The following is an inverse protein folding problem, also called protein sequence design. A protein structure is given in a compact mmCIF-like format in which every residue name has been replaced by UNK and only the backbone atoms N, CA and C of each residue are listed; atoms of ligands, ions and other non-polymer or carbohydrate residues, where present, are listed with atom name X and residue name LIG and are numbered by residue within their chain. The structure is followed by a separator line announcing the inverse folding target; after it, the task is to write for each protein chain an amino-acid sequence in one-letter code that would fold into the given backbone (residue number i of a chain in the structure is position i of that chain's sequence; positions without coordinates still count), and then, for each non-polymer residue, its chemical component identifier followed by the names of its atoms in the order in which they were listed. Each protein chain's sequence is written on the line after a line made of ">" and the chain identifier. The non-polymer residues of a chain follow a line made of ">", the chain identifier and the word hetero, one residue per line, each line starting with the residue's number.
data_IF_671790763169
#
_entry.id   IF_671790763169
#
_cell.length_a   1.000
_cell.length_b   1.000
_cell.length_c   1.000
_cell.angle_alpha   90.00
_cell.angle_beta   90.00
_cell.angle_gamma   90.00
#
_symmetry.space_group_name_H-M   'P 1'
#
loop_
_entity.id
_entity.type
_entity.pdbx_description
1 polymer ?
#
# COMPACT_ATOMS: atom_id res chain seq x y z
N UNK A 1 -8.37 -13.05 9.45
CA UNK A 1 -8.47 -11.85 8.84
C UNK A 1 -9.16 -12.14 7.27
N UNK A 2 -10.03 -11.21 6.84
CA UNK A 2 -9.92 -10.89 5.16
C UNK A 2 -8.83 -10.41 5.02
N UNK A 3 -8.69 -10.39 3.93
CA UNK A 3 -7.97 -9.82 3.00
C UNK A 3 -8.16 -9.42 1.45
N UNK A 4 -9.49 -9.37 1.27
CA UNK A 4 -9.98 -8.58 0.33
C UNK A 4 -10.49 -7.28 0.90
N UNK A 5 -9.34 -6.34 -0.19
CA UNK A 5 -9.55 -5.07 -0.24
C UNK A 5 -10.62 -4.62 -0.94
N UNK A 6 -11.32 -3.87 -0.68
CA UNK A 6 -12.78 -3.19 -1.20
C UNK A 6 -12.41 -1.91 -1.50
N UNK A 7 -13.62 -0.64 -1.93
CA UNK A 7 -13.61 0.56 -2.48
C UNK A 7 -13.62 1.27 -0.73
N UNK A 8 -14.11 0.51 0.21
CA UNK A 8 -14.47 0.92 1.46
C UNK A 8 -12.83 1.18 2.36
N UNK A 9 -11.81 0.60 1.70
CA UNK A 9 -10.33 0.64 2.16
C UNK A 9 -10.00 1.69 1.45
N UNK A 10 -10.23 2.33 0.35
CA UNK A 10 -9.86 4.02 0.15
C UNK A 10 -9.64 5.23 1.36
N UNK A 11 -8.35 5.31 1.19
CA UNK A 11 -8.24 6.66 1.76
C UNK A 11 -7.40 5.82 3.25
N UNK A 12 -7.47 3.99 3.33
CA UNK A 12 -6.88 3.95 4.41
C UNK A 12 -5.32 4.87 4.37
N UNK A 13 -4.42 4.25 5.39
CA UNK A 13 -2.88 4.21 5.72
C UNK A 13 -2.60 3.21 5.05
N UNK A 14 -1.46 2.74 4.93
CA UNK A 14 -0.63 1.41 4.15
C UNK A 14 0.34 1.63 5.01
N UNK A 15 0.80 0.28 5.82
CA UNK A 15 2.00 0.70 6.61
C UNK A 15 2.88 -0.80 6.07
N UNK A 16 4.17 -0.49 6.20
CA UNK A 16 4.69 -1.76 6.34
C UNK A 16 4.96 -2.59 7.84
N UNK A 17 5.53 -3.72 6.85
CA UNK A 17 5.40 -4.77 8.57
C UNK A 17 6.05 -4.48 9.47
N UNK A 18 6.73 -3.62 10.35
CA UNK A 18 7.50 -2.77 10.86
C UNK A 18 6.40 -1.21 11.66
N UNK A 19 5.64 -1.02 11.10
CA UNK A 19 4.71 0.26 11.12
C UNK A 19 5.24 1.33 10.41
N UNK A 20 5.61 0.92 9.31
CA UNK A 20 6.67 2.11 8.73
C UNK A 20 5.87 2.33 7.52
N UNK A 21 5.21 4.05 7.93
CA UNK A 21 4.52 4.67 6.90
C UNK A 21 4.82 4.55 5.64
N UNK A 22 3.88 4.08 4.78
CA UNK A 22 4.29 3.64 3.30
C UNK A 22 3.27 5.16 2.11
N UNK A 23 1.97 5.21 2.67
CA UNK A 23 1.10 5.95 1.60
C UNK A 23 -0.03 5.46 2.11
N UNK A 24 -0.76 5.64 1.29
CA UNK A 24 -2.54 6.00 1.71
C UNK A 24 -3.16 5.41 0.33
N UNK A 25 -4.07 4.29 0.04
CA UNK A 25 -5.08 3.85 -0.96
C UNK A 25 -5.65 5.08 -0.89
N UNK A 26 -5.01 5.20 -2.94
CA UNK A 26 -6.02 6.49 -3.69
C UNK A 26 -7.18 6.05 -4.29
N UNK A 27 -6.90 4.92 -4.55
CA UNK A 27 -8.40 3.87 -5.31
C UNK A 27 -8.40 2.69 -5.38
N UNK A 28 -9.66 1.91 -5.42
CA UNK A 28 -9.51 0.27 -5.56
C UNK A 28 -10.13 0.14 -6.56
N UNK A 29 -9.37 -0.30 -7.54
CA UNK A 29 -10.10 -0.96 -8.69
C UNK A 29 -9.89 -2.71 -9.00
N UNK A 30 -10.75 -3.55 -9.53
CA UNK A 30 -10.72 -4.93 -10.06
C UNK A 30 -10.15 -5.34 -9.06
N UNK A 31 -10.51 -5.04 -7.25
CA UNK A 31 -9.89 -6.04 -6.32
C UNK A 31 -8.17 -6.03 -6.22
N UNK A 32 -7.75 -3.97 -7.02
CA UNK A 32 -6.07 -3.80 -6.40
C UNK A 32 -6.11 -2.80 -6.20
N UNK A 33 -5.47 -2.42 -5.10
CA UNK A 33 -5.63 -0.79 -4.22
C UNK A 33 -4.19 -0.30 -4.86
N UNK A 34 -4.54 0.87 -5.27
CA UNK A 34 -3.52 1.82 -6.14
C UNK A 34 -3.07 2.52 -4.34
N UNK A 35 -1.92 2.68 -4.52
CA UNK A 35 -1.17 3.67 -3.21
C UNK A 35 -0.59 4.37 -3.60
N UNK A 36 -0.82 5.80 -3.19
CA UNK A 36 -0.03 6.99 -3.45
C UNK A 36 1.32 7.16 -1.95
N UNK A 37 2.59 6.83 -2.62
CA UNK A 37 3.31 6.91 -1.47
C UNK A 37 3.35 8.27 -0.68
N UNK A 38 3.63 8.48 0.37
CA UNK A 38 4.10 9.69 1.08
C UNK A 38 5.18 10.08 0.79
N UNK A 39 5.46 11.55 0.65
CA UNK A 39 6.81 11.89 0.13
C UNK A 39 7.58 12.00 1.19
N UNK A 40 7.26 11.78 2.49
CA UNK A 40 8.38 11.42 3.45
C UNK A 40 8.78 9.79 3.38
N UNK A 41 8.19 8.73 2.75
CA UNK A 41 8.51 7.67 2.94
C UNK A 41 9.92 7.30 1.94
N UNK A 42 11.17 6.80 2.94
CA UNK A 42 12.47 6.61 2.02
C UNK A 42 11.98 5.90 1.49
N UNK A 43 13.55 5.91 0.31
CA UNK A 43 13.69 4.74 -0.75
C UNK A 43 14.08 3.66 -0.30
N UNK A 44 14.60 3.43 0.81
CA UNK A 44 14.57 1.78 1.44
C UNK A 44 13.72 1.22 1.68
N UNK A 45 12.55 2.23 2.23
CA UNK A 45 11.18 1.09 2.17
C UNK A 45 10.37 0.83 0.54
N UNK A 46 10.93 1.61 -0.26
CA UNK A 46 10.19 1.48 -1.54
C UNK A 46 11.04 0.65 -2.23
N UNK A 47 12.52 0.32 -2.15
CA UNK A 47 13.40 -0.68 -2.65
C UNK A 47 13.31 -2.25 -1.97
N UNK A 48 12.61 -2.00 -0.95
CA UNK A 48 12.58 -3.30 -0.60
C UNK A 48 11.14 -4.12 -1.07
N UNK A 49 10.36 -3.25 -1.15
CA UNK A 49 8.83 -3.28 -1.49
C UNK A 49 8.80 -3.51 -3.03
N UNK A 50 9.64 -3.37 -3.59
CA UNK A 50 9.25 -3.41 -5.37
C UNK A 50 9.24 -2.24 -5.70
N UNK A 51 8.58 -0.80 -4.82
CA UNK A 51 8.16 0.02 -5.36
C UNK A 51 9.19 0.47 -6.37
N UNK A 52 9.21 0.48 -7.54
CA UNK A 52 10.31 1.25 -8.62
C UNK A 52 9.91 2.86 -8.43
N UNK A 53 11.04 3.48 -8.65
CA UNK A 53 11.50 4.80 -8.98
C UNK A 53 10.15 4.65 -10.45
N UNK A 54 8.90 4.73 -10.00
CA UNK A 54 8.18 5.17 -11.59
C UNK A 54 8.23 6.83 -11.60
N UNK A 55 8.85 6.86 -12.76
CA UNK A 55 9.18 8.37 -13.30
C UNK A 55 8.04 8.97 -13.92
N UNK A 56 7.36 9.36 -12.37
CA UNK A 56 6.06 10.20 -13.05
C UNK A 56 4.89 10.24 -12.33
N UNK A 57 4.73 8.75 -11.67
CA UNK A 57 2.71 8.89 -10.71
C UNK A 57 3.77 8.27 -9.65
N UNK A 58 3.02 8.82 -8.70
CA UNK A 58 3.31 8.60 -6.82
C UNK A 58 1.95 7.51 -7.20
N UNK A 59 1.68 6.72 -7.42
CA UNK A 59 0.02 5.74 -7.34
C UNK A 59 1.00 4.08 -7.67
N UNK A 60 1.34 3.50 -6.52
CA UNK A 60 1.70 1.90 -7.38
C UNK A 60 0.86 0.62 -6.86
N UNK A 61 0.21 0.01 -7.42
CA UNK A 61 -1.12 -1.15 -7.51
C UNK A 61 -0.12 -2.13 -6.26
N UNK A 62 -0.70 -2.26 -5.59
CA UNK A 62 -0.70 -3.57 -4.41
C UNK A 62 -1.75 -4.57 -4.58
N UNK A 63 -0.97 -5.86 -4.91
CA UNK A 63 -2.13 -7.36 -4.90
C UNK A 63 -2.27 -7.63 -4.00
N UNK A 64 -3.05 -8.43 -3.65
CA UNK A 64 -3.59 -9.72 -2.76
C UNK A 64 -2.45 -10.13 -1.95
N UNK A 65 -1.65 -10.27 -2.87
CA UNK A 65 0.08 -11.29 -2.33
C UNK A 65 0.46 -10.39 -1.55
N UNK A 66 1.05 -9.35 -2.03
CA UNK A 66 1.22 -7.76 -0.96
C UNK A 66 0.59 -7.54 0.30
N UNK A 67 -0.49 -7.81 0.48
CA UNK A 67 -1.51 -7.72 1.56
C UNK A 67 -1.46 -8.85 2.71
N UNK A 68 -0.61 -8.70 3.82
CA UNK A 68 -0.39 -9.26 5.09
C UNK A 68 -1.81 -8.99 5.58
N UNK A 69 -2.30 -8.08 6.12
CA UNK A 69 -3.27 -8.10 6.90
C UNK A 69 -4.04 -6.60 6.10
N UNK A 70 -5.31 -6.68 6.23
CA UNK A 70 -6.34 -5.60 5.98
C UNK A 70 -6.89 -5.28 7.26
N UNK A 71 -6.68 -4.18 8.22
CA UNK A 71 -7.09 -3.52 9.34
C UNK A 71 -8.51 -2.78 8.91
N UNK A 72 -9.02 -2.54 9.85
CA UNK A 72 -10.15 -1.37 9.71
C UNK A 72 -9.25 0.03 9.70
N UNK A 73 -8.44 -0.13 10.47
CA UNK A 73 -7.57 1.47 10.48
C UNK A 73 -6.62 1.40 9.17
N UNK A 74 -5.90 0.33 9.07
CA UNK A 74 -4.78 0.29 8.44
C UNK A 74 -4.78 -0.93 7.56
N UNK A 75 -3.86 -0.35 6.41
CA UNK A 75 -3.57 -1.80 5.67
C UNK A 75 -1.78 -2.45 5.87
N UNK A 76 -1.80 -3.90 6.29
CA UNK A 76 -0.25 -3.79 6.59
C UNK A 76 0.26 -5.00 5.32
N UNK A 77 1.13 -4.72 4.59
CA UNK A 77 2.33 -5.14 3.69
C UNK A 77 2.79 -6.36 4.27
N UNK A 78 3.25 -7.36 3.51
CA UNK A 78 4.06 -8.88 3.66
C UNK A 78 5.69 -8.14 3.25
N UNK A 79 6.44 -9.01 3.47
CA UNK A 79 8.08 -8.74 3.39
C UNK A 79 8.51 -9.49 2.89
#
# INVERSE_FOLDING_TARGET
>A
MPKNITQEDEGKPVVGPRDDQIGVVAEVEDDTAWVEFDPDTTDEIKSRLGFGDTSGENTNPIEDDQIDAVGDDKIILKN
#
